data_IF_410777207455
#
_entry.id   IF_410777207455
#
_cell.length_a   1.000
_cell.length_b   1.000
_cell.length_c   1.000
_cell.angle_alpha   90.00
_cell.angle_beta   90.00
_cell.angle_gamma   90.00
#
_symmetry.space_group_name_H-M   'P 1'
#
loop_
_entity.id
_entity.type
_entity.pdbx_description
1 polymer ?
#
# COMPACT_ATOMS: atom_id res chain seq x y z
N UNK A 1 -16.53 -1.91 12.17
CA UNK A 1 -14.98 -1.62 11.69
C UNK A 1 -13.97 -1.33 12.45
N UNK A 2 -12.77 -0.80 12.58
CA UNK A 2 -11.95 0.04 13.72
C UNK A 2 -11.04 0.20 12.47
N UNK A 3 -11.13 2.04 12.75
CA UNK A 3 -9.71 2.30 12.19
C UNK A 3 -8.71 2.24 13.07
N UNK A 4 -7.55 2.11 12.43
CA UNK A 4 -6.87 2.25 13.11
C UNK A 4 -6.24 4.02 13.93
N UNK A 5 -5.32 3.56 14.78
CA UNK A 5 -4.93 5.06 15.69
C UNK A 5 -4.48 6.01 14.60
N UNK A 6 -4.71 6.97 15.35
CA UNK A 6 -4.03 8.57 14.67
C UNK A 6 -2.23 7.81 14.28
N UNK A 7 -1.38 7.25 15.73
CA UNK A 7 -0.36 7.02 15.94
C UNK A 7 0.09 6.00 14.69
N UNK A 8 -1.24 4.92 14.35
CA UNK A 8 -0.17 4.09 13.49
C UNK A 8 -0.42 4.35 12.20
N UNK A 9 -1.41 5.35 12.10
CA UNK A 9 -1.27 6.00 10.63
C UNK A 9 -0.07 7.10 10.68
N UNK A 10 0.09 7.57 11.36
CA UNK A 10 1.23 8.64 11.12
C UNK A 10 2.67 7.60 11.21
N UNK A 11 2.97 6.48 11.49
CA UNK A 11 4.18 5.83 11.37
C UNK A 11 4.53 5.20 10.25
N UNK A 12 2.82 4.23 9.18
CA UNK A 12 2.94 4.19 8.26
C UNK A 12 3.29 5.29 7.18
N UNK A 13 2.81 6.39 7.46
CA UNK A 13 2.94 7.72 6.66
C UNK A 13 4.44 7.79 6.56
N UNK A 14 5.23 7.35 7.72
CA UNK A 14 6.59 7.62 7.90
C UNK A 14 6.89 6.83 7.09
N UNK A 15 6.72 5.33 6.99
CA UNK A 15 7.90 4.49 6.52
C UNK A 15 7.15 4.38 4.70
N UNK A 16 6.27 5.08 4.09
CA UNK A 16 5.84 4.82 3.11
C UNK A 16 5.40 6.93 2.66
N UNK A 17 5.97 7.08 2.37
CA UNK A 17 6.13 8.55 1.82
C UNK A 17 5.77 8.80 0.60
N UNK A 18 5.38 9.42 -0.24
CA UNK A 18 5.21 9.62 -0.94
C UNK A 18 5.97 9.57 -2.00
N UNK A 19 6.17 8.59 -3.29
CA UNK A 19 7.54 8.51 -4.36
C UNK A 19 8.04 6.98 -3.78
N UNK A 20 7.63 6.26 -2.68
CA UNK A 20 8.25 4.90 -2.22
C UNK A 20 7.71 4.11 -3.20
N UNK A 21 8.91 3.39 -3.56
CA UNK A 21 8.93 2.52 -4.34
C UNK A 21 8.80 1.16 -4.01
N UNK A 22 7.38 0.16 -4.60
CA UNK A 22 6.75 -1.30 -3.20
C UNK A 22 6.77 -1.91 -4.37
N UNK A 23 7.03 -3.33 -3.96
CA UNK A 23 7.02 -4.76 -4.91
C UNK A 23 5.35 -5.63 -3.94
N UNK A 24 5.11 -5.72 -4.90
CA UNK A 24 3.70 -6.25 -4.14
C UNK A 24 4.61 -7.94 -4.10
N UNK A 25 4.34 -8.28 -3.03
CA UNK A 25 4.35 -9.63 -2.14
C UNK A 25 2.95 -10.72 -2.28
N UNK A 26 1.74 -10.00 -1.76
CA UNK A 26 1.01 -10.93 -1.48
C UNK A 26 -0.48 -9.67 -0.94
N UNK A 27 -1.59 -9.62 -2.21
CA UNK A 27 -2.76 -9.29 -1.77
C UNK A 27 -4.16 -10.44 -2.34
N UNK A 28 -5.10 -10.76 -1.16
CA UNK A 28 -6.08 -11.36 -1.97
C UNK A 28 -7.50 -10.73 -2.61
N UNK A 29 -7.32 -10.52 -3.15
CA UNK A 29 -7.99 -9.68 -4.19
C UNK A 29 -7.95 -10.37 -5.65
N UNK A 30 -9.11 -10.28 -6.27
CA UNK A 30 -9.95 -10.73 -7.87
C UNK A 30 -8.74 -9.86 -8.65
N UNK A 31 -8.69 -8.80 -8.11
CA UNK A 31 -8.45 -7.78 -9.12
C UNK A 31 -6.67 -7.32 -8.60
N UNK A 32 -5.90 -7.76 -7.91
CA UNK A 32 -4.97 -7.58 -7.67
C UNK A 32 -3.93 -7.89 -8.89
N UNK A 33 -2.70 -6.58 -8.90
CA UNK A 33 -1.86 -6.87 -9.82
C UNK A 33 -1.06 -8.29 -9.29
N UNK A 34 -0.39 -8.51 -10.44
CA UNK A 34 0.77 -9.86 -9.90
C UNK A 34 1.53 -10.02 -9.18
N UNK A 35 1.84 -10.85 -8.12
CA UNK A 35 2.94 -10.45 -7.26
C UNK A 35 3.94 -10.26 -8.03
N UNK A 36 4.86 -9.79 -7.16
CA UNK A 36 5.60 -9.19 -8.17
C UNK A 36 6.12 -7.78 -9.03
N UNK A 37 4.73 -7.17 -8.93
CA UNK A 37 4.76 -6.15 -9.87
C UNK A 37 5.50 -4.94 -9.02
N UNK A 38 5.72 -3.59 -9.45
CA UNK A 38 6.41 -2.58 -8.71
C UNK A 38 5.10 -1.38 -9.13
N UNK A 39 5.08 -0.86 -8.20
CA UNK A 39 4.20 0.25 -7.75
C UNK A 39 5.01 1.45 -6.87
N UNK A 40 4.46 2.34 -7.19
CA UNK A 40 4.93 4.05 -6.30
C UNK A 40 3.52 4.54 -5.58
N UNK A 41 4.05 4.61 -4.24
CA UNK A 41 3.12 5.08 -2.98
C UNK A 41 2.93 6.31 -3.51
N UNK A 42 1.85 7.10 -3.64
CA UNK A 42 1.07 8.47 -3.98
C UNK A 42 0.67 9.05 -2.48
N UNK A 43 0.31 8.45 -1.23
CA UNK A 43 -0.12 8.81 -0.11
C UNK A 43 -0.21 7.86 0.82
N UNK A 44 -0.81 7.74 1.91
CA UNK A 44 -1.40 7.01 3.11
C UNK A 44 -3.05 7.34 3.61
N UNK A 45 -3.78 6.77 3.05
CA UNK A 45 -4.98 7.51 3.66
C UNK A 45 -5.39 7.45 5.25
N UNK A 46 -6.62 8.02 6.12
CA UNK A 46 -6.58 7.62 7.69
C UNK A 46 -6.99 6.32 8.01
N UNK A 47 -7.30 5.85 6.70
CA UNK A 47 -7.40 4.41 7.37
C UNK A 47 -5.93 3.46 7.58
N UNK A 48 -5.13 4.16 7.43
CA UNK A 48 -3.58 3.48 6.48
C UNK A 48 -3.29 2.62 5.37
N UNK A 49 -4.32 2.61 4.76
CA UNK A 49 -4.27 2.00 3.46
C UNK A 49 -3.20 2.76 2.58
N UNK A 50 -2.44 2.25 1.48
CA UNK A 50 -1.65 3.03 0.60
C UNK A 50 -2.14 3.08 -0.54
N UNK A 51 -1.74 4.18 -0.96
CA UNK A 51 -2.57 4.71 -2.77
C UNK A 51 -1.45 4.57 -3.18
N UNK A 52 -1.67 3.55 -4.58
CA UNK A 52 -0.80 3.08 -4.94
C UNK A 52 -0.91 3.30 -6.32
N UNK A 53 0.14 3.70 -7.32
CA UNK A 53 0.02 3.74 -8.65
C UNK A 53 0.71 2.46 -9.16
N UNK A 54 0.29 0.89 -9.63
CA UNK A 54 0.93 0.16 -9.90
C UNK A 54 1.45 0.26 -11.24
N UNK A 55 2.93 -0.67 -11.62
CA UNK A 55 3.33 -0.19 -13.69
C UNK A 55 2.38 -1.15 -14.17
N UNK A 56 1.40 -2.08 -13.76
CA UNK A 56 0.75 -2.48 -14.80
C UNK A 56 -0.46 -1.75 -14.70
N UNK A 57 -1.02 -0.14 -14.60
CA UNK A 57 -1.53 0.66 -14.86
C UNK A 57 -3.80 0.22 -13.86
N UNK A 58 -2.99 -0.48 -12.66
CA UNK A 58 -4.19 -0.85 -11.29
C UNK A 58 -3.57 0.44 -10.61
N UNK A 59 -4.85 0.54 -10.15
CA UNK A 59 -4.55 1.36 -8.90
C UNK A 59 -5.27 0.65 -7.40
N UNK A 60 -5.45 -0.16 -7.16
CA UNK A 60 -5.79 -1.29 -6.04
C UNK A 60 -4.77 -0.21 -5.38
N UNK A 61 -6.25 -0.15 -4.22
CA UNK A 61 -4.55 0.11 -2.61
C UNK A 61 -4.23 -0.78 -1.61
N UNK A 62 -3.63 -0.56 -1.50
CA UNK A 62 -3.15 -1.63 -0.22
C UNK A 62 -3.20 -1.09 1.46
N UNK A 63 -4.26 -2.70 1.69
CA UNK A 63 -4.67 -2.15 3.14
C UNK A 63 -3.07 -2.82 4.02
N UNK A 64 -2.43 -1.55 4.96
CA UNK A 64 -1.34 -2.18 6.38
C UNK A 64 -1.92 -3.13 6.58
N UNK A 65 -1.41 -4.26 6.91
CA UNK A 65 -1.69 -5.21 7.92
C UNK A 65 -2.22 -6.18 7.89
N UNK A 66 -2.81 -6.41 6.19
CA UNK A 66 -3.47 -7.49 5.10
C UNK A 66 -3.01 -7.58 4.34
N UNK A 67 -2.29 -6.99 3.18
CA UNK A 67 -1.67 -6.93 1.73
C UNK A 67 -0.03 -6.92 2.66
N UNK A 68 0.65 -7.27 1.76
CA UNK A 68 1.97 -7.51 1.70
C UNK A 68 2.85 -6.94 0.72
N UNK A 69 3.31 -5.87 1.23
CA UNK A 69 4.87 -5.09 0.11
C UNK A 69 5.62 -5.53 0.56
N UNK A 70 7.04 -4.66 -0.19
CA UNK A 70 8.50 -4.30 0.20
C UNK A 70 8.73 -3.50 -0.49
N UNK A 71 9.71 -2.49 -0.03
CA UNK A 71 10.51 -1.39 -0.13
C UNK A 71 11.49 -1.92 -1.29
N UNK A 72 11.37 -1.33 -2.43
CA UNK A 72 12.50 -1.49 -3.38
C UNK A 72 13.38 -0.60 -3.93
#
# INVERSE_FOLDING_TARGET
MRFPDRDAVERVRAEYPPGTKIELVSMDDFYAPPVGTIGVVQSVDDTASLLVKWSNGSSLNVVYGVDVVRRV
#
